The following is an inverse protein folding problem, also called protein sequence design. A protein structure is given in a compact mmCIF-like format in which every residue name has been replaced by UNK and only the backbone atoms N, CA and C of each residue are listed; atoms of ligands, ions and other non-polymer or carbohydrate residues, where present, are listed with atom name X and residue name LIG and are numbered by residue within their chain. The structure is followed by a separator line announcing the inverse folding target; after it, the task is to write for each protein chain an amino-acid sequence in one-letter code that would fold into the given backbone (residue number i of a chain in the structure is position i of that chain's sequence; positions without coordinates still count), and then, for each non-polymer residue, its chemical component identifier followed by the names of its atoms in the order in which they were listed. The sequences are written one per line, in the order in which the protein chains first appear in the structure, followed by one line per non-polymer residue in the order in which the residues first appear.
data_IF_848364143495
#
_entry.id   IF_848364143495
#
_cell.length_a   1.000
_cell.length_b   1.000
_cell.length_c   1.000
_cell.angle_alpha   90.00
_cell.angle_beta   90.00
_cell.angle_gamma   90.00
#
_symmetry.space_group_name_H-M   'P 1'
#
loop_
_entity.id
_entity.type
_entity.pdbx_description
1 polymer ?
#
# COMPACT_ATOMS: atom_id res chain seq x y z
N UNK A 1 -30.34 -12.00 -8.96
CA UNK A 1 -28.35 -11.81 -9.11
C UNK A 1 -28.68 -12.96 -7.91
N UNK A 2 -27.93 -13.37 -7.60
CA UNK A 2 -27.09 -13.81 -6.10
C UNK A 2 -26.77 -13.20 -5.46
N UNK A 3 -26.40 -13.67 -4.13
CA UNK A 3 -25.38 -12.73 -3.41
C UNK A 3 -23.88 -12.61 -3.78
N UNK A 4 -23.02 -13.83 -4.30
CA UNK A 4 -22.21 -14.07 -4.35
C UNK A 4 -22.14 -12.80 -5.89
N UNK A 5 -22.60 -13.22 -6.68
CA UNK A 5 -23.23 -11.98 -8.31
C UNK A 5 -22.88 -10.61 -7.72
N UNK A 6 -24.02 -10.47 -6.64
CA UNK A 6 -23.99 -9.09 -6.18
C UNK A 6 -22.29 -8.19 -5.96
N UNK A 7 -21.61 -8.99 -4.93
CA UNK A 7 -20.64 -9.36 -4.63
C UNK A 7 -19.29 -8.45 -5.91
N UNK A 8 -19.71 -9.63 -6.69
CA UNK A 8 -18.56 -9.38 -7.67
C UNK A 8 -18.69 -8.62 -8.64
N UNK A 9 -20.42 -8.05 -8.70
CA UNK A 9 -20.52 -6.76 -9.80
C UNK A 9 -19.98 -5.80 -8.95
N UNK A 10 -20.36 -5.70 -7.81
CA UNK A 10 -19.18 -4.15 -6.78
C UNK A 10 -18.06 -4.12 -7.23
N UNK A 11 -17.52 -5.33 -7.08
CA UNK A 11 -15.79 -5.81 -7.09
C UNK A 11 -15.80 -5.26 -8.53
N UNK A 12 -16.19 -5.43 -9.52
CA UNK A 12 -16.32 -4.97 -10.97
C UNK A 12 -16.53 -3.70 -11.13
N UNK A 13 -17.36 -3.02 -10.77
CA UNK A 13 -17.86 -1.74 -10.57
C UNK A 13 -16.48 -0.86 -10.07
N UNK A 14 -16.19 -1.12 -9.32
CA UNK A 14 -15.00 -0.50 -8.43
C UNK A 14 -13.92 -0.69 -9.00
N UNK A 15 -13.26 -1.98 -9.55
CA UNK A 15 -11.86 -2.15 -9.93
C UNK A 15 -11.86 -1.53 -11.51
N UNK A 16 -12.88 -1.80 -12.57
CA UNK A 16 -12.83 -1.41 -13.88
C UNK A 16 -13.21 0.07 -14.13
N UNK A 17 -14.26 0.98 -13.02
CA UNK A 17 -14.99 2.04 -13.33
C UNK A 17 -14.44 3.10 -12.17
N UNK A 18 -14.79 2.99 -10.61
CA UNK A 18 -15.07 3.68 -9.91
C UNK A 18 -13.58 4.10 -9.09
N UNK A 19 -12.81 3.31 -8.73
CA UNK A 19 -11.34 3.77 -8.62
C UNK A 19 -10.58 4.46 -9.95
N UNK A 20 -11.13 4.42 -10.92
CA UNK A 20 -10.25 5.38 -11.80
C UNK A 20 -10.96 6.50 -12.20
N UNK A 21 -12.05 6.96 -11.30
CA UNK A 21 -12.23 8.46 -11.32
C UNK A 21 -11.55 9.62 -10.95
N UNK A 22 -10.86 10.41 -11.62
CA UNK A 22 -10.23 11.78 -11.81
C UNK A 22 -11.17 12.71 -11.34
N UNK A 23 -10.72 13.67 -9.82
CA UNK A 23 -11.28 14.78 -9.37
C UNK A 23 -10.16 15.48 -8.99
N UNK A 24 -9.89 17.21 -9.29
CA UNK A 24 -9.20 17.67 -8.70
C UNK A 24 -9.25 17.42 -6.66
N UNK A 25 -7.83 17.20 -6.77
CA UNK A 25 -8.02 17.67 -5.16
C UNK A 25 -7.87 18.89 -4.31
N UNK A 26 -8.12 19.66 -3.55
CA UNK A 26 -8.42 20.32 -2.68
C UNK A 26 -7.49 20.89 -1.64
N UNK A 27 -6.37 19.66 -1.67
CA UNK A 27 -5.65 19.43 -1.10
C UNK A 27 -5.98 19.10 0.41
N UNK A 28 -4.61 18.12 1.34
CA UNK A 28 -5.13 18.05 2.41
C UNK A 28 -4.51 16.14 2.30
N UNK A 29 -4.97 15.86 3.29
CA UNK A 29 -5.11 14.11 3.70
C UNK A 29 -6.49 12.93 4.08
N UNK A 30 -6.26 11.71 3.79
CA UNK A 30 -7.30 11.07 4.31
C UNK A 30 -8.37 11.01 3.35
N UNK A 31 -10.17 11.20 3.36
CA UNK A 31 -11.33 11.85 2.78
C UNK A 31 -11.48 12.54 1.85
N UNK A 32 -10.14 13.41 2.04
CA UNK A 32 -9.95 15.04 1.16
C UNK A 32 -10.06 14.20 -0.44
N UNK A 33 -8.84 13.23 0.11
CA UNK A 33 -8.78 12.70 -1.67
C UNK A 33 -9.34 11.72 -2.36
N UNK A 34 -9.73 12.21 -3.56
CA UNK A 34 -11.09 11.95 -4.56
C UNK A 34 -10.65 10.07 -4.32
N UNK A 35 -9.43 9.85 -4.24
CA UNK A 35 -9.97 8.54 -4.71
C UNK A 35 -9.59 7.70 -3.55
N UNK A 36 -9.16 8.38 -2.15
CA UNK A 36 -9.72 7.83 -0.83
C UNK A 36 -11.01 7.66 -0.57
N UNK A 37 -12.03 8.58 -1.00
CA UNK A 37 -13.44 8.56 -0.88
C UNK A 37 -14.09 7.76 -1.58
N UNK A 38 -13.52 7.66 -2.96
CA UNK A 38 -14.22 6.31 -3.75
C UNK A 38 -13.98 5.01 -3.11
N UNK A 39 -12.51 4.89 -2.93
CA UNK A 39 -12.17 3.51 -2.04
C UNK A 39 -13.33 3.53 -0.60
N UNK A 40 -13.18 4.11 -0.49
CA UNK A 40 -14.19 4.05 1.27
C UNK A 40 -15.56 3.93 0.71
N UNK A 41 -16.36 4.87 -0.17
CA UNK A 41 -17.40 4.17 -0.63
C UNK A 41 -17.66 2.55 -1.13
N UNK A 42 -16.74 2.30 -1.46
CA UNK A 42 -16.73 0.84 -1.91
C UNK A 42 -16.35 0.08 -0.67
N UNK A 43 -15.54 0.30 -0.10
CA UNK A 43 -15.34 -0.88 1.12
C UNK A 43 -16.78 -0.32 2.12
N UNK A 44 -17.31 0.66 1.88
CA UNK A 44 -18.54 0.54 3.23
C UNK A 44 -19.63 -0.55 2.69
N UNK A 45 -19.72 -0.35 1.25
CA UNK A 45 -20.70 -1.50 0.66
C UNK A 45 -20.14 -2.62 0.90
N UNK A 46 -19.12 -3.02 0.68
CA UNK A 46 -18.43 -4.47 1.02
C UNK A 46 -18.54 -4.96 2.42
N UNK A 47 -18.58 -4.33 3.38
CA UNK A 47 -18.69 -4.13 4.87
C UNK A 47 -19.92 -4.50 4.84
N UNK A 48 -21.13 -3.51 4.51
CA UNK A 48 -22.06 -3.68 4.20
C UNK A 48 -23.08 -5.18 4.02
N UNK A 49 -22.74 -5.73 2.83
CA UNK A 49 -22.62 -7.01 2.23
C UNK A 49 -21.89 -8.41 2.56
N UNK A 50 -21.11 -7.96 3.14
CA UNK A 50 -20.68 -8.89 4.46
C UNK A 50 -21.11 -9.08 5.42
N UNK A 51 -21.16 -8.73 5.86
CA UNK A 51 -22.15 -8.30 7.36
C UNK A 51 -23.85 -8.41 7.14
N UNK A 52 -24.13 -8.83 5.83
CA UNK A 52 -25.28 -9.25 5.34
C UNK A 52 -25.28 -10.55 5.41
N UNK A 53 -24.31 -10.62 4.68
CA UNK A 53 -23.51 -12.22 4.55
C UNK A 53 -23.77 -13.17 5.52
N UNK A 54 -23.43 -12.42 7.03
CA UNK A 54 -23.23 -13.22 7.77
C UNK A 54 -24.60 -13.56 8.25
N UNK A 55 -25.44 -12.43 8.09
CA UNK A 55 -26.97 -12.54 8.79
C UNK A 55 -27.81 -13.70 7.88
N UNK A 56 -27.57 -13.87 6.53
CA UNK A 56 -28.14 -15.02 5.69
C UNK A 56 -27.44 -16.24 6.57
N UNK A 57 -26.21 -16.16 6.05
CA UNK A 57 -25.92 -17.73 6.99
C UNK A 57 -25.37 -18.14 8.20
N UNK A 58 -26.29 -17.45 8.82
CA UNK A 58 -26.27 -17.39 10.41
C UNK A 58 -24.74 -17.99 10.91
N UNK A 59 -23.49 -17.88 10.25
CA UNK A 59 -22.41 -18.36 10.95
C UNK A 59 -21.77 -17.11 10.75
N UNK A 60 -20.26 -17.08 11.40
CA UNK A 60 -18.92 -16.23 11.58
C UNK A 60 -18.06 -17.11 11.18
N UNK A 61 -17.57 -16.76 9.60
CA UNK A 61 -16.46 -17.09 9.81
C UNK A 61 -15.00 -16.34 10.20
N UNK A 62 -14.52 -16.41 11.27
CA UNK A 62 -13.23 -15.73 11.82
C UNK A 62 -12.12 -17.03 11.75
N UNK A 63 -10.69 -16.39 11.27
CA UNK A 63 -9.66 -16.85 11.32
C UNK A 63 -8.46 -16.26 12.49
N UNK A 64 -7.74 -17.36 12.86
CA UNK A 64 -6.71 -17.15 14.08
C UNK A 64 -5.78 -15.77 13.39
N UNK A 65 -5.56 -15.36 12.17
CA UNK A 65 -5.11 -14.66 11.42
C UNK A 65 -5.92 -13.24 12.21
N UNK A 66 -6.92 -13.51 11.75
CA UNK A 66 -7.83 -12.22 12.38
C UNK A 66 -7.51 -11.91 13.65
N UNK A 67 -7.63 -13.01 14.43
CA UNK A 67 -7.73 -13.20 16.00
C UNK A 67 -6.23 -11.59 16.66
N UNK A 68 -5.04 -12.06 15.59
CA UNK A 68 -4.23 -11.64 16.11
C UNK A 68 -3.88 -9.95 15.38
N UNK A 69 -4.42 -9.97 14.27
CA UNK A 69 -4.61 -8.59 13.68
C UNK A 69 -5.54 -7.87 14.44
N UNK A 70 -6.78 -8.30 15.31
CA UNK A 70 -7.68 -7.90 15.90
C UNK A 70 -6.66 -7.35 17.58
N UNK A 71 -6.42 -8.34 17.92
CA UNK A 71 -5.43 -8.56 19.26
C UNK A 71 -4.35 -7.30 19.23
N UNK A 72 -4.02 -6.84 18.12
CA UNK A 72 -2.95 -6.33 17.60
C UNK A 72 -3.41 -4.82 17.85
N UNK A 73 -4.35 -4.54 16.86
CA UNK A 73 -5.22 -3.69 16.79
C UNK A 73 -5.95 -2.93 18.14
N UNK A 74 -6.19 -3.32 18.87
CA UNK A 74 -6.70 -3.67 20.49
C UNK A 74 -5.44 -2.89 20.86
N UNK A 75 -4.20 -3.45 20.84
CA UNK A 75 -2.73 -2.86 21.66
C UNK A 75 -3.15 -1.48 21.36
N UNK A 76 -3.33 -0.94 19.75
CA UNK A 76 -2.90 0.20 19.39
C UNK A 76 -3.89 1.50 19.70
N UNK A 77 -5.37 1.00 20.71
CA UNK A 77 -6.23 1.81 21.28
C UNK A 77 -6.02 1.72 22.60
N UNK A 78 -5.09 0.78 23.14
CA UNK A 78 -4.80 0.79 25.01
C UNK A 78 -4.27 2.27 25.03
N UNK A 79 -3.05 3.11 24.56
CA UNK A 79 -2.66 4.30 24.89
C UNK A 79 -4.04 5.20 25.35
N UNK A 80 -4.99 5.37 24.78
CA UNK A 80 -6.08 5.98 25.22
C UNK A 80 -7.19 5.87 26.34
N UNK A 81 -6.48 5.03 27.11
CA UNK A 81 -6.79 4.65 28.53
C UNK A 81 -5.74 5.62 29.39
N UNK A 82 -4.59 5.43 29.09
CA UNK A 82 -3.64 6.23 29.67
C UNK A 82 -4.12 7.62 30.74
N UNK A 83 -3.79 8.00 31.97
CA UNK A 83 -4.44 9.08 32.26
C UNK A 83 -3.25 10.00 31.54
N UNK A 84 -3.95 11.49 31.21
CA UNK A 84 -3.70 12.23 30.32
C UNK A 84 -3.12 12.45 29.23
N UNK A 85 -3.75 11.11 28.55
CA UNK A 85 -3.63 10.65 26.74
C UNK A 85 -4.45 11.56 26.16
N UNK A 86 -3.80 12.52 25.42
CA UNK A 86 -4.17 13.50 24.39
C UNK A 86 -4.51 12.95 23.06
N UNK A 87 -5.62 12.84 22.85
CA UNK A 87 -6.37 12.02 21.28
C UNK A 87 -6.66 14.03 20.61
N UNK A 88 -5.82 13.90 19.73
CA UNK A 88 -5.93 15.25 18.75
C UNK A 88 -6.97 14.69 17.38
N UNK A 89 -8.00 15.88 16.88
CA UNK A 89 -8.96 15.74 16.16
C UNK A 89 -8.63 14.75 14.52
N UNK A 90 -6.83 15.10 14.06
CA UNK A 90 -6.26 14.77 12.88
C UNK A 90 -5.50 13.08 12.86
N UNK A 91 -6.00 12.18 14.47
CA UNK A 91 -5.86 11.06 14.54
C UNK A 91 -6.71 10.13 14.82
N UNK A 92 -7.94 10.48 14.78
CA UNK A 92 -9.39 10.09 14.62
C UNK A 92 -9.72 9.35 12.77
N UNK A 93 -9.08 9.84 11.89
CA UNK A 93 -9.42 9.07 11.11
C UNK A 93 -8.77 7.91 10.48
N UNK A 94 -6.93 7.95 11.21
CA UNK A 94 -6.42 7.27 11.18
C UNK A 94 -6.69 6.09 11.68
N UNK A 95 -6.99 5.91 13.41
CA UNK A 95 -7.32 5.11 13.67
C UNK A 95 -9.39 3.92 13.27
N UNK A 96 -9.92 5.11 12.79
CA UNK A 96 -11.43 4.51 11.91
C UNK A 96 -10.81 3.82 10.78
N UNK A 97 -9.64 4.42 10.16
CA UNK A 97 -8.88 3.71 9.11
C UNK A 97 -8.33 2.28 9.26
N UNK A 98 -7.77 1.98 10.19
CA UNK A 98 -7.42 0.89 10.98
C UNK A 98 -8.44 -0.08 10.99
N UNK A 99 -9.25 -0.04 12.23
CA UNK A 99 -10.32 -0.76 12.42
C UNK A 99 -11.64 -0.92 11.63
N UNK A 100 -12.09 -0.27 10.53
CA UNK A 100 -12.89 -0.35 9.52
C UNK A 100 -12.10 -0.73 8.42
N UNK A 101 -10.52 -0.92 8.33
CA UNK A 101 -10.10 -2.11 7.40
C UNK A 101 -9.86 -3.27 7.96
N UNK A 102 -9.96 -3.64 9.26
CA UNK A 102 -9.89 -4.79 9.67
C UNK A 102 -11.54 -5.09 9.51
N UNK A 103 -12.25 -4.47 9.89
CA UNK A 103 -13.90 -4.45 9.60
C UNK A 103 -13.90 -5.23 7.86
N UNK A 104 -13.38 -4.38 6.94
CA UNK A 104 -13.64 -4.77 5.51
C UNK A 104 -13.09 -6.36 5.53
N UNK A 105 -11.35 -6.59 6.35
CA UNK A 105 -10.83 -7.65 5.84
C UNK A 105 -11.79 -8.76 6.34
N UNK A 106 -12.42 -8.82 7.76
CA UNK A 106 -13.40 -9.66 7.86
C UNK A 106 -14.45 -9.81 7.52
N UNK A 107 -14.62 -9.10 6.79
CA UNK A 107 -16.31 -9.07 5.74
C UNK A 107 -15.73 -9.80 4.50
N UNK A 108 -14.31 -9.99 3.96
CA UNK A 108 -14.16 -10.46 2.55
C UNK A 108 -13.82 -11.42 3.29
N UNK A 109 -13.83 -12.57 4.18
CA UNK A 109 -13.89 -13.78 4.56
C UNK A 109 -15.13 -14.74 4.88
N UNK A 110 -16.48 -13.27 5.09
CA UNK A 110 -17.21 -14.21 5.11
C UNK A 110 -17.71 -15.14 3.80
N UNK A 111 -17.44 -13.98 2.41
CA UNK A 111 -17.58 -15.05 1.13
C UNK A 111 -17.41 -16.28 1.06
N UNK A 112 -16.21 -16.56 1.63
CA UNK A 112 -16.23 -18.31 1.57
C UNK A 112 -15.86 -18.69 0.08
N UNK A 113 -14.98 -17.98 -0.69
CA UNK A 113 -15.29 -17.77 -2.39
C UNK A 113 -14.67 -19.37 -2.93
N UNK A 114 -14.91 -19.83 -4.12
CA UNK A 114 -14.93 -21.27 -4.50
C UNK A 114 -13.48 -20.63 -5.27
N UNK A 115 -12.41 -21.57 -5.44
CA UNK A 115 -11.40 -20.96 -6.69
C UNK A 115 -11.64 -20.11 -7.77
N UNK A 116 -12.07 -20.84 -8.17
CA UNK A 116 -12.62 -20.32 -9.77
C UNK A 116 -13.34 -18.64 -9.56
N UNK A 117 -14.34 -18.25 -8.35
CA UNK A 117 -14.40 -16.85 -8.26
C UNK A 117 -13.49 -16.12 -8.16
N UNK A 118 -12.51 -16.68 -6.98
CA UNK A 118 -11.39 -15.99 -6.08
C UNK A 118 -10.04 -15.78 -7.59
N UNK A 119 -10.13 -16.10 -8.17
CA UNK A 119 -9.69 -15.99 -9.64
C UNK A 119 -10.00 -14.99 -10.89
N UNK A 120 -11.36 -15.38 -10.63
CA UNK A 120 -12.32 -14.00 -11.73
C UNK A 120 -11.81 -12.53 -10.91
N UNK A 121 -11.97 -12.48 -9.50
CA UNK A 121 -12.07 -11.53 -8.86
C UNK A 121 -10.22 -10.76 -8.76
N UNK A 122 -9.38 -11.61 -8.83
CA UNK A 122 -7.82 -11.67 -8.84
C UNK A 122 -7.59 -10.73 -10.56
N UNK A 123 -8.16 -11.52 -11.48
CA UNK A 123 -8.29 -11.25 -13.15
C UNK A 123 -8.80 -9.76 -12.99
N UNK A 124 -10.06 -9.44 -12.11
CA UNK A 124 -10.93 -7.94 -12.16
C UNK A 124 -9.77 -6.95 -11.14
N UNK A 125 -8.93 -7.19 -10.20
CA UNK A 125 -7.95 -6.78 -9.97
C UNK A 125 -6.45 -6.16 -10.55
N UNK A 126 -6.27 -7.12 -11.56
CA UNK A 126 -5.08 -7.40 -12.31
C UNK A 126 -5.17 -6.25 -13.55
N UNK A 127 -6.96 -5.97 -13.71
CA UNK A 127 -7.49 -4.88 -15.22
C UNK A 127 -6.79 -4.03 -14.46
N UNK A 128 -7.79 -3.70 -13.49
CA UNK A 128 -7.24 -2.22 -12.27
C UNK A 128 -5.97 -1.84 -12.50
N UNK A 129 -4.86 -2.78 -12.35
CA UNK A 129 -3.69 -2.72 -12.26
C UNK A 129 -3.08 -2.34 -13.62
N UNK A 130 -3.70 -3.20 -15.14
CA UNK A 130 -3.60 -2.77 -15.85
C UNK A 130 -4.04 -0.78 -16.44
N UNK A 131 -5.00 -0.79 -16.16
CA UNK A 131 -5.69 0.47 -16.20
C UNK A 131 -4.66 1.41 -15.50
N UNK A 132 -4.35 1.53 -14.68
CA UNK A 132 -3.46 2.46 -13.85
C UNK A 132 -1.84 2.34 -14.52
N UNK A 133 -1.56 1.27 -14.77
CA UNK A 133 -0.17 1.04 -15.15
C UNK A 133 -0.07 1.60 -17.09
N UNK A 134 -1.58 1.82 -17.64
CA UNK A 134 -1.51 2.65 -19.14
C UNK A 134 -2.01 3.92 -18.06
N UNK A 135 -2.25 4.61 -17.45
CA UNK A 135 -2.40 5.86 -16.99
C UNK A 135 -1.23 6.69 -16.87
N UNK A 136 -0.25 5.71 -16.11
CA UNK A 136 0.49 5.90 -16.07
C UNK A 136 1.75 6.16 -16.85
N UNK A 137 1.65 5.73 -17.42
CA UNK A 137 2.28 5.25 -18.98
C UNK A 137 2.02 6.98 -20.22
N UNK A 138 0.84 7.14 -19.66
CA UNK A 138 0.23 8.03 -20.39
C UNK A 138 0.44 9.68 -20.14
N UNK A 139 0.63 9.44 -18.84
CA UNK A 139 1.18 10.64 -18.07
C UNK A 139 2.45 10.62 -17.64
N UNK A 140 3.56 9.41 -18.12
CA UNK A 140 4.74 9.68 -18.19
C UNK A 140 5.49 10.28 -19.76
N UNK A 141 4.73 9.31 -20.67
CA UNK A 141 5.64 9.42 -22.53
C UNK A 141 4.36 10.64 -23.53
N UNK A 142 3.47 10.79 -22.82
CA UNK A 142 2.23 11.58 -23.91
C UNK A 142 2.02 12.93 -23.18
N UNK A 143 1.61 13.36 -21.79
CA UNK A 143 1.34 14.33 -21.03
C UNK A 143 2.53 15.76 -21.36
N UNK A 144 1.95 16.78 -22.07
CA UNK A 144 2.69 18.32 -21.58
C UNK A 144 2.53 19.09 -20.61
N UNK A 145 2.94 20.41 -20.80
CA UNK A 145 2.74 20.98 -19.25
C UNK A 145 1.45 21.30 -19.85
N UNK A 146 0.74 21.91 -18.70
CA UNK A 146 -0.71 22.61 -19.20
C UNK A 146 -1.97 21.45 -19.38
N UNK A 147 -1.58 19.95 -19.31
CA UNK A 147 -2.32 19.21 -19.03
C UNK A 147 -3.54 19.13 -18.11
N UNK A 148 -5.00 18.60 -18.63
CA UNK A 148 -5.92 18.92 -17.51
C UNK A 148 -5.88 18.25 -16.48
N UNK A 149 -4.93 17.35 -16.38
CA UNK A 149 -4.90 16.68 -14.55
C UNK A 149 -4.11 17.06 -13.86
N UNK A 150 -3.39 18.51 -13.84
CA UNK A 150 -2.69 18.89 -13.56
C UNK A 150 -1.47 18.40 -13.27
N UNK A 151 -0.98 17.51 -14.00
CA UNK A 151 0.05 15.98 -13.59
C UNK A 151 1.28 17.13 -14.39
N UNK A 152 2.54 17.31 -13.05
CA UNK A 152 3.79 17.57 -12.94
C UNK A 152 4.11 17.01 -13.82
N UNK A 153 5.05 17.92 -15.02
CA UNK A 153 6.00 16.93 -16.15
C UNK A 153 6.99 17.45 -15.98
N UNK A 154 7.28 18.37 -15.10
CA UNK A 154 8.88 18.46 -14.70
C UNK A 154 9.41 17.70 -14.11
N UNK A 155 8.67 17.42 -12.68
CA UNK A 155 9.15 16.10 -11.92
C UNK A 155 8.93 14.82 -12.52
N UNK A 156 8.11 14.79 -13.75
CA UNK A 156 7.67 13.73 -14.49
C UNK A 156 7.59 11.65 -13.40
N UNK A 157 7.09 11.96 -12.48
CA UNK A 157 6.60 10.91 -11.67
C UNK A 157 5.27 10.34 -12.00
N UNK A 158 4.36 9.41 -12.97
CA UNK A 158 3.56 9.29 -12.73
C UNK A 158 2.61 8.69 -11.72
N UNK A 159 1.56 9.08 -11.15
CA UNK A 159 0.73 8.48 -10.15
C UNK A 159 -0.01 8.44 -10.49
N UNK A 160 -0.83 7.97 -11.44
CA UNK A 160 -1.73 7.47 -12.00
C UNK A 160 -3.09 7.70 -11.21
N UNK A 161 -4.30 7.28 -11.04
CA UNK A 161 -5.32 8.31 -10.38
C UNK A 161 -4.98 8.82 -8.78
N UNK A 162 -3.58 8.12 -7.99
CA UNK A 162 -3.77 7.82 -6.63
C UNK A 162 -3.24 9.40 -6.21
N UNK A 163 -2.91 10.51 -7.52
CA UNK A 163 -2.23 11.34 -7.14
C UNK A 163 -0.39 11.33 -5.88
N UNK A 164 -0.55 10.16 -5.54
CA UNK A 164 1.10 10.23 -5.06
C UNK A 164 2.01 9.20 -5.67
N UNK A 165 3.22 9.38 -5.93
CA UNK A 165 3.80 8.39 -6.76
C UNK A 165 4.09 7.00 -6.21
N UNK A 166 4.35 6.68 -4.55
CA UNK A 166 4.00 5.78 -4.03
C UNK A 166 3.14 4.92 -3.44
N UNK A 167 2.05 5.52 -3.61
CA UNK A 167 0.91 4.48 -3.56
C UNK A 167 0.70 4.23 -5.23
N UNK A 168 0.97 4.74 -5.64
CA UNK A 168 1.51 3.88 -7.55
C UNK A 168 2.23 2.77 -7.16
N UNK A 169 2.80 3.36 -6.89
CA UNK A 169 4.34 2.07 -6.91
C UNK A 169 4.16 1.04 -6.36
N UNK A 170 3.45 0.86 -4.54
CA UNK A 170 3.32 -0.12 -3.86
C UNK A 170 2.04 -1.13 -4.57
N UNK A 171 0.81 -0.39 -5.39
CA UNK A 171 -0.03 -0.46 -6.20
C UNK A 171 0.60 -1.51 -7.33
N UNK A 172 1.34 -1.14 -8.63
CA UNK A 172 2.22 -1.89 -9.06
C UNK A 172 3.38 -2.88 -8.89
N UNK A 173 3.69 -2.90 -7.87
CA UNK A 173 3.91 -4.16 -6.93
C UNK A 173 3.40 -5.12 -6.77
N UNK A 174 2.14 -4.72 -6.32
CA UNK A 174 0.76 -5.59 -5.50
C UNK A 174 0.69 -6.25 -6.81
N UNK A 175 0.48 -5.46 -7.96
CA UNK A 175 0.07 -5.93 -9.44
C UNK A 175 1.58 -6.73 -10.26
N UNK A 176 2.44 -6.64 -9.95
CA UNK A 176 3.68 -7.69 -10.24
C UNK A 176 3.84 -8.86 -10.11
N UNK A 177 3.58 -8.65 -8.53
CA UNK A 177 3.35 -10.42 -7.64
C UNK A 177 2.27 -10.61 -7.90
N UNK A 178 1.15 -10.32 -8.29
CA UNK A 178 0.02 -10.88 -8.56
C UNK A 178 -0.03 -11.46 -10.15
N UNK A 179 0.17 -10.60 -11.15
CA UNK A 179 0.61 -11.15 -12.62
C UNK A 179 1.15 -12.68 -12.41
N UNK A 180 2.47 -12.47 -12.16
CA UNK A 180 3.67 -13.36 -11.37
C UNK A 180 2.39 -14.74 -11.25
N UNK A 181 1.21 -14.38 -9.77
CA UNK A 181 0.98 -15.23 -8.83
C UNK A 181 0.06 -16.06 -10.08
N UNK A 182 -0.40 -14.99 -10.95
CA UNK A 182 -1.35 -15.84 -11.69
C UNK A 182 -1.10 -16.72 -12.97
N UNK A 183 0.23 -16.34 -13.06
CA UNK A 183 0.67 -16.88 -14.54
C UNK A 183 1.04 -18.86 -13.79
N UNK A 184 1.43 -18.67 -12.51
CA UNK A 184 1.44 -19.99 -11.73
C UNK A 184 0.09 -21.06 -12.09
N UNK A 185 -0.95 -20.28 -11.93
CA UNK A 185 -2.24 -20.90 -12.02
C UNK A 185 -2.37 -21.57 -13.61
N UNK A 186 -1.74 -20.91 -14.64
CA UNK A 186 -1.65 -21.59 -16.27
C UNK A 186 -3.25 -21.15 -16.99
N UNK A 187 -3.79 -19.98 -17.20
CA UNK A 187 -5.09 -20.01 -18.14
C UNK A 187 -4.33 -20.19 -19.09
N UNK A 188 -5.18 -20.41 -19.94
CA UNK A 188 -4.73 -20.49 -21.69
C UNK A 188 -5.55 -19.54 -22.55
N UNK A 189 -6.29 -18.26 -22.10
CA UNK A 189 -7.07 -17.97 -22.98
C UNK A 189 -5.50 -16.85 -23.33
N UNK A 190 -5.00 -16.46 -24.31
CA UNK A 190 -4.61 -15.60 -25.07
C UNK A 190 -4.28 -14.15 -24.38
N UNK A 191 -6.08 -13.00 -24.26
CA UNK A 191 -6.02 -12.22 -23.92
C UNK A 191 -5.56 -12.33 -22.25
N UNK A 192 -5.88 -12.82 -21.72
CA UNK A 192 -5.32 -12.74 -19.99
C UNK A 192 -3.89 -13.11 -19.62
N UNK A 193 -3.47 -14.38 -20.86
CA UNK A 193 -1.77 -14.00 -20.95
C UNK A 193 -1.08 -12.77 -21.35
N UNK A 194 -1.77 -12.05 -22.35
CA UNK A 194 -1.54 -11.21 -22.45
C UNK A 194 -1.43 -9.84 -21.63
N UNK A 195 -2.44 -10.16 -21.00
CA UNK A 195 -2.69 -8.82 -19.92
C UNK A 195 -1.28 -9.13 -18.48
N UNK A 196 -1.22 -10.39 -18.22
CA UNK A 196 -0.07 -10.66 -17.21
C UNK A 196 0.87 -10.46 -17.65
N UNK A 197 1.34 -10.36 -18.78
CA UNK A 197 2.80 -10.19 -19.43
C UNK A 197 2.71 -8.81 -19.52
N UNK A 198 1.52 -7.95 -20.01
CA UNK A 198 2.00 -6.51 -20.07
C UNK A 198 1.87 -5.93 -18.86
N UNK A 199 1.20 -6.42 -17.84
CA UNK A 199 0.75 -6.08 -16.07
C UNK A 199 2.74 -5.86 -16.23
N UNK A 200 3.57 -6.85 -16.33
CA UNK A 200 4.82 -7.48 -15.68
C UNK A 200 5.57 -6.41 -16.11
N UNK A 201 5.45 -6.59 -17.44
CA UNK A 201 6.53 -5.13 -18.23
C UNK A 201 5.99 -4.51 -17.73
N UNK A 202 4.78 -3.49 -17.39
CA UNK A 202 4.54 -2.02 -17.39
C UNK A 202 4.58 -1.51 -15.93
N UNK A 203 4.44 -2.62 -14.64
CA UNK A 203 4.60 -2.31 -13.43
C UNK A 203 6.27 -2.58 -12.91
N UNK A 204 6.77 -3.25 -14.16
CA UNK A 204 8.70 -3.02 -13.79
C UNK A 204 8.75 -1.77 -14.48
N UNK A 205 8.93 -1.48 -15.42
CA UNK A 205 9.16 -0.23 -15.85
C UNK A 205 8.28 1.36 -14.98
N UNK A 206 7.52 1.04 -14.50
CA UNK A 206 7.10 2.03 -13.63
C UNK A 206 7.46 2.01 -12.46
N UNK A 207 7.63 0.81 -11.98
CA UNK A 207 8.67 1.08 -10.46
C UNK A 207 9.47 1.30 -10.74
N UNK A 208 10.50 1.57 -11.72
CA UNK A 208 11.84 2.48 -12.10
C UNK A 208 11.38 3.78 -12.32
N UNK A 209 10.80 4.00 -12.70
CA UNK A 209 10.44 5.56 -13.56
C UNK A 209 9.57 6.03 -12.07
N UNK A 210 8.67 5.57 -10.96
CA UNK A 210 8.67 6.11 -9.78
C UNK A 210 9.31 6.25 -9.17
N UNK A 211 10.61 5.70 -8.80
CA UNK A 211 11.81 5.65 -8.10
C UNK A 211 11.37 5.72 -6.38
N UNK A 212 10.35 4.75 -6.41
CA UNK A 212 9.67 4.60 -4.95
C UNK A 212 10.43 3.48 -4.27
N UNK A 213 11.77 3.58 -3.27
CA UNK A 213 11.97 2.71 -2.60
C UNK A 213 10.94 1.58 -1.87
N UNK A 214 10.00 2.05 -1.41
CA UNK A 214 9.09 0.89 -0.73
C UNK A 214 8.35 0.35 -1.87
N UNK A 215 7.84 0.94 -2.84
CA UNK A 215 7.59 -0.20 -4.08
C UNK A 215 8.54 -1.20 -4.69
N UNK A 216 9.55 -0.74 -4.87
CA UNK A 216 10.86 -1.55 -5.28
C UNK A 216 11.11 -2.48 -4.45
N UNK A 217 11.20 -2.18 -3.30
CA UNK A 217 11.07 -3.23 -1.98
C UNK A 217 10.18 -4.60 -2.22
N UNK A 218 9.24 -3.88 -1.99
CA UNK A 218 8.08 -4.38 -1.97
C UNK A 218 7.69 -5.70 -3.47
N UNK A 219 7.87 -5.23 -4.28
CA UNK A 219 8.00 -6.14 -6.02
C UNK A 219 8.49 -6.50 -5.78
N UNK A 220 10.14 -6.39 -5.43
CA UNK A 220 11.52 -6.97 -5.15
C UNK A 220 11.02 -8.47 -4.21
N UNK A 221 10.51 -8.43 -2.86
CA UNK A 221 9.86 -9.31 -1.96
C UNK A 221 8.77 -10.14 -2.71
N UNK A 222 7.72 -9.33 -3.33
CA UNK A 222 6.80 -10.37 -3.72
C UNK A 222 7.04 -11.33 -5.01
N UNK A 223 8.60 -10.88 -5.66
CA UNK A 223 9.02 -11.66 -6.70
C UNK A 223 9.84 -13.07 -5.91
N UNK A 224 11.06 -12.51 -4.71
CA UNK A 224 11.30 -13.28 -4.46
C UNK A 224 10.24 -14.45 -3.11
N UNK A 225 9.32 -13.96 -2.47
CA UNK A 225 8.36 -14.90 -2.14
C UNK A 225 8.04 -16.38 -2.83
N UNK A 226 7.82 -15.61 -4.13
CA UNK A 226 7.53 -16.55 -5.94
C UNK A 226 8.35 -17.71 -6.44
N UNK A 227 9.71 -17.32 -6.40
CA UNK A 227 10.78 -17.80 -7.00
C UNK A 227 10.40 -19.19 -6.49
N UNK A 228 10.41 -20.02 -5.43
CA UNK A 228 10.31 -21.30 -4.92
C UNK A 228 9.23 -22.10 -5.92
N UNK A 229 8.44 -21.71 -6.15
CA UNK A 229 6.64 -21.96 -6.93
C UNK A 229 7.28 -21.74 -8.28
N UNK A 230 8.10 -20.87 -8.88
CA UNK A 230 7.69 -20.53 -10.32
C UNK A 230 9.46 -21.13 -10.61
N UNK A 231 10.53 -21.19 -10.19
CA UNK A 231 11.14 -22.48 -10.64
C UNK A 231 10.72 -23.66 -10.76
N UNK A 232 9.65 -24.16 -9.69
CA UNK A 232 9.44 -25.53 -9.82
C UNK A 232 8.46 -25.66 -11.41
N UNK A 233 7.85 -24.68 -11.35
CA UNK A 233 6.72 -24.60 -12.78
C UNK A 233 7.82 -24.21 -14.26
N UNK A 234 8.83 -24.11 -14.03
CA UNK A 234 9.97 -24.19 -14.97
C UNK A 234 9.68 -22.30 -15.44
N UNK A 235 9.14 -21.60 -15.01
CA UNK A 235 8.27 -19.72 -15.35
C UNK A 235 9.35 -18.72 -14.56
N UNK A 236 10.37 -19.59 -13.94
CA UNK A 236 11.08 -18.39 -13.23
C UNK A 236 12.07 -17.73 -13.98
N UNK A 237 12.95 -18.42 -15.45
CA UNK A 237 13.39 -17.43 -15.97
C UNK A 237 12.25 -16.70 -17.04
N UNK A 238 11.32 -16.94 -18.11
CA UNK A 238 10.28 -16.27 -18.38
C UNK A 238 10.05 -15.10 -17.99
N UNK A 239 9.77 -14.83 -16.28
CA UNK A 239 9.29 -13.94 -15.28
C UNK A 239 10.23 -13.05 -15.31
N UNK A 240 11.39 -13.54 -14.94
CA UNK A 240 12.63 -12.61 -14.49
C UNK A 240 13.25 -11.73 -16.09
N UNK A 241 13.39 -13.19 -17.21
CA UNK A 241 13.50 -11.65 -18.40
C UNK A 241 12.28 -10.82 -19.04
N UNK A 242 11.11 -11.01 -18.84
CA UNK A 242 10.20 -9.94 -18.70
C UNK A 242 10.21 -8.78 -17.80
N UNK A 243 10.33 -9.05 -16.51
CA UNK A 243 10.77 -7.82 -15.25
C UNK A 243 12.31 -7.39 -15.62
N UNK A 244 13.10 -7.92 -16.43
CA UNK A 244 14.56 -7.26 -16.64
C UNK A 244 14.25 -6.18 -17.88
N UNK A 245 13.23 -7.13 -19.28
CA UNK A 245 13.25 -6.23 -20.16
C UNK A 245 12.55 -4.70 -19.34
N UNK A 246 11.39 -4.84 -18.86
CA UNK A 246 10.82 -3.61 -18.32
C UNK A 246 11.50 -2.76 -17.47
N UNK A 247 12.49 -2.83 -16.64
CA UNK A 247 13.37 -2.51 -15.94
C UNK A 247 14.53 -1.59 -16.63
N UNK A 248 14.76 -2.70 -18.22
CA UNK A 248 15.85 -2.05 -19.10
C UNK A 248 15.29 -0.94 -19.76
N UNK A 249 13.56 -0.83 -20.23
CA UNK A 249 13.02 -0.11 -20.57
C UNK A 249 12.81 1.50 -19.73
N UNK A 250 12.85 1.13 -18.55
CA UNK A 250 12.42 2.30 -17.69
C UNK A 250 13.94 2.53 -17.55
N UNK A 251 14.77 2.15 -17.39
CA UNK A 251 15.87 3.13 -17.11
C UNK A 251 16.49 3.11 -18.32
N UNK A 252 16.08 3.27 -19.84
CA UNK A 252 16.25 3.55 -20.86
C UNK A 252 15.46 4.81 -21.46
N UNK A 253 14.21 4.93 -21.19
CA UNK A 253 13.14 5.96 -20.45
C UNK A 253 13.61 6.93 -19.71
N UNK A 254 13.90 7.01 -18.82
CA UNK A 254 14.53 7.65 -17.89
C UNK A 254 15.40 8.56 -18.22
N UNK A 255 16.47 7.51 -18.97
CA UNK A 255 18.28 8.39 -19.73
C UNK A 255 17.52 9.44 -21.03
N UNK A 256 16.42 8.70 -22.03
CA UNK A 256 15.55 9.40 -22.84
C UNK A 256 14.90 10.86 -22.72
N UNK A 257 14.44 10.20 -21.49
CA UNK A 257 13.50 11.50 -20.91
C UNK A 257 14.25 12.66 -20.04
N UNK A 258 14.98 12.10 -19.68
CA UNK A 258 15.56 12.97 -18.80
C UNK A 258 16.58 14.17 -19.50
N UNK A 259 16.06 15.35 -19.72
CA UNK A 259 16.36 16.71 -19.54
C UNK A 259 16.54 17.12 -18.11
N UNK A 260 15.86 16.22 -17.13
CA UNK A 260 15.10 16.45 -15.55
C UNK A 260 15.53 15.62 -14.75
N UNK A 261 17.19 16.14 -14.46
CA UNK A 261 17.73 15.76 -13.88
C UNK A 261 17.30 16.29 -12.50
N UNK A 262 16.55 15.55 -11.45
CA UNK A 262 16.30 14.93 -9.90
C UNK A 262 17.82 15.16 -10.02
N UNK A 263 18.71 15.90 -9.12
CA UNK A 263 19.99 15.94 -9.06
C UNK A 263 19.71 14.13 -8.19
N UNK A 264 20.86 13.44 -8.94
CA UNK A 264 21.18 12.04 -7.99
C UNK A 264 21.61 12.04 -6.58
N UNK A 265 21.87 13.25 -6.03
CA UNK A 265 21.90 13.66 -4.95
C UNK A 265 20.74 13.71 -3.77
N UNK A 266 19.96 13.87 -4.58
CA UNK A 266 17.96 13.77 -3.76
C UNK A 266 17.75 12.40 -3.21
N UNK A 267 18.49 11.53 -4.97
CA UNK A 267 17.88 10.26 -4.31
C UNK A 267 18.74 9.40 -3.66
N UNK A 268 20.13 9.51 -3.20
CA UNK A 268 21.39 9.19 -2.78
C UNK A 268 21.56 9.71 -1.30
N UNK A 269 21.45 11.06 -1.35
CA UNK A 269 21.49 11.50 0.17
C UNK A 269 19.82 11.08 0.92
N UNK A 270 19.96 10.54 2.03
CA UNK A 270 18.91 9.97 3.18
C UNK A 270 17.58 11.69 3.09
N UNK A 271 17.69 12.45 2.07
CA UNK A 271 17.19 13.54 2.05
C UNK A 271 16.44 13.96 3.60
N UNK A 272 15.37 14.64 3.48
CA UNK A 272 15.11 14.96 4.97
C UNK A 272 14.77 13.90 6.43
N UNK A 273 14.35 12.63 5.70
CA UNK A 273 14.44 11.58 6.43
C UNK A 273 15.69 11.41 7.46
N UNK A 274 16.86 11.91 6.70
CA UNK A 274 18.01 11.84 7.81
C UNK A 274 18.27 12.56 8.82
N UNK A 275 17.54 13.57 8.85
CA UNK A 275 17.35 14.72 9.87
C UNK A 275 16.22 13.70 10.75
N UNK A 276 15.14 13.52 10.27
CA UNK A 276 13.96 13.55 10.97
C UNK A 276 13.72 11.93 11.48
N UNK A 277 14.87 11.43 11.31
CA UNK A 277 14.46 10.10 11.96
C UNK A 277 15.17 9.79 13.09
N UNK A 278 16.64 10.39 13.17
CA UNK A 278 17.42 10.43 14.46
C UNK A 278 16.61 11.17 15.53
N UNK A 279 15.97 12.19 15.28
CA UNK A 279 15.10 13.36 16.05
C UNK A 279 13.70 12.49 16.71
N UNK A 280 13.06 11.58 15.80
CA UNK A 280 12.57 10.84 16.11
C UNK A 280 12.11 9.87 17.08
N UNK A 281 13.33 9.17 16.94
CA UNK A 281 14.08 7.94 17.78
C UNK A 281 14.58 8.79 19.11
N UNK A 282 14.94 10.23 18.90
CA UNK A 282 15.21 10.76 20.32
C UNK A 282 13.88 10.76 21.07
N UNK A 283 12.81 10.99 20.21
CA UNK A 283 11.21 11.31 21.04
C UNK A 283 10.80 10.21 21.30
N UNK A 284 11.17 9.32 20.51
CA UNK A 284 10.82 7.33 21.02
C UNK A 284 11.73 7.01 22.29
N UNK A 285 12.73 7.28 21.93
CA UNK A 285 13.67 6.84 23.73
C UNK A 285 13.32 7.60 24.97
N UNK A 286 12.61 9.21 24.80
CA UNK A 286 12.24 9.84 26.09
C UNK A 286 10.60 9.46 26.28
N UNK A 287 9.95 9.22 25.71
CA UNK A 287 8.45 8.71 25.66
C UNK A 287 7.98 7.22 25.37
N UNK A 288 9.16 6.18 25.48
CA UNK A 288 8.64 5.08 25.23
C UNK A 288 7.58 4.15 25.91
N UNK A 289 7.29 4.43 27.27
CA UNK A 289 6.25 3.71 27.66
C UNK A 289 5.10 4.47 27.00
N UNK A 290 4.75 5.69 26.71
CA UNK A 290 3.39 6.30 27.52
C UNK A 290 3.21 6.79 25.59
N UNK A 291 3.81 7.23 25.12
CA UNK A 291 4.11 8.22 24.09
C UNK A 291 3.85 9.40 24.53
N UNK A 292 3.37 10.23 23.82
CA UNK A 292 3.42 11.52 23.54
C UNK A 292 1.54 11.88 22.79
N UNK A 293 0.61 11.19 23.09
CA UNK A 293 -0.66 11.04 22.91
C UNK A 293 -0.34 11.08 21.10
N UNK A 294 -1.89 10.57 20.78
CA UNK A 294 -2.08 10.53 19.28
C UNK A 294 -2.53 12.09 18.59
N UNK A 295 -1.44 12.47 17.50
CA UNK A 295 -1.55 13.66 17.16
C UNK A 295 -1.07 14.48 17.51
N UNK A 296 0.22 13.90 18.53
CA UNK A 296 0.91 14.80 19.36
C UNK A 296 2.42 15.47 18.54
N UNK A 297 2.63 13.94 17.74
CA UNK A 297 4.08 13.86 17.32
C UNK A 297 4.22 15.22 16.69
N UNK A 298 3.98 15.77 15.80
CA UNK A 298 3.74 17.43 15.07
C UNK A 298 4.64 18.33 16.05
N UNK A 299 3.36 18.44 16.91
CA UNK A 299 3.66 19.46 17.93
C UNK A 299 4.94 19.22 18.29
N UNK A 300 5.29 18.02 18.74
CA UNK A 300 6.29 17.51 19.87
C UNK A 300 7.71 17.59 19.35
N UNK A 301 7.60 17.13 18.12
CA UNK A 301 8.35 16.98 16.84
C UNK A 301 9.15 18.67 16.36
N UNK A 302 8.24 19.25 16.13
CA UNK A 302 8.74 20.67 15.72
C UNK A 302 9.22 21.72 17.33
N UNK A 303 8.68 21.15 18.45
CA UNK A 303 8.81 22.20 19.65
C UNK A 303 10.57 21.71 19.77
N UNK A 304 10.66 20.63 20.02
CA UNK A 304 12.29 20.26 20.45
C UNK A 304 13.60 19.86 19.22
N UNK A 305 12.80 20.04 17.90
CA UNK A 305 13.62 20.55 16.71
C UNK A 305 14.28 22.07 16.46
N UNK A 306 13.06 22.46 16.62
CA UNK A 306 13.24 23.95 16.63
C UNK A 306 13.85 24.34 18.39
N UNK A 307 14.19 24.09 19.21
CA UNK A 307 14.66 24.03 20.27
C UNK A 307 16.66 23.66 20.07
N UNK A 308 16.34 22.12 19.23
CA UNK A 308 17.68 22.17 19.55
C UNK A 308 18.37 23.16 18.17
N UNK A 309 18.00 23.39 17.06
CA UNK A 309 18.57 24.65 16.21
C UNK A 309 18.64 25.96 16.76
N UNK A 310 18.04 26.54 17.97
CA UNK A 310 18.21 27.49 18.42
C UNK A 310 19.81 27.54 18.97
N UNK A 311 20.27 26.27 19.64
CA UNK A 311 21.47 25.88 20.50
C UNK A 311 22.30 25.62 19.44
N UNK A 312 22.10 25.15 18.41
CA UNK A 312 22.96 24.86 16.91
C UNK A 312 22.61 24.92 15.70
N UNK A 313 22.49 26.24 15.20
CA UNK A 313 21.96 26.34 13.92
C UNK A 313 22.26 25.69 12.69
N UNK A 314 23.13 24.72 13.01
CA UNK A 314 23.75 23.61 11.44
C UNK A 314 22.84 22.38 11.66
N UNK A 315 21.92 22.34 12.72
CA UNK A 315 21.68 20.92 13.02
C UNK A 315 20.85 20.53 11.95
N UNK A 316 20.80 19.89 11.06
CA UNK A 316 20.00 19.48 10.32
C UNK A 316 19.02 20.58 9.27
N UNK A 317 18.74 19.94 8.02
CA UNK A 317 18.05 21.10 7.00
C UNK A 317 16.81 21.48 7.77
N UNK A 318 16.30 23.18 6.72
CA UNK A 318 14.82 23.23 7.71
C UNK A 318 13.67 22.80 7.39
N UNK A 319 13.25 21.80 8.22
CA UNK A 319 11.92 21.47 7.53
C UNK A 319 10.54 21.94 8.23
N UNK A 320 9.67 22.01 6.95
CA UNK A 320 8.80 22.45 6.98
C UNK A 320 7.24 21.57 7.31
N UNK A 321 6.20 21.77 7.60
CA UNK A 321 5.17 20.31 7.62
C UNK A 321 5.32 19.72 7.70
N UNK A 322 5.74 18.64 8.87
CA UNK A 322 6.03 17.77 8.77
C UNK A 322 4.85 17.14 9.72
N UNK A 323 3.79 16.63 9.22
CA UNK A 323 2.78 15.51 9.53
C UNK A 323 3.14 14.07 9.99
N UNK A 324 4.29 13.88 9.42
CA UNK A 324 4.50 11.92 9.80
C UNK A 324 6.14 12.00 9.36
N UNK A 325 6.91 10.99 10.33
CA UNK A 325 7.96 11.11 10.06
C UNK A 325 8.39 10.00 9.28
N UNK A 326 7.26 9.71 8.19
CA UNK A 326 7.54 9.00 6.96
C UNK A 326 7.82 7.22 7.35
N UNK A 327 7.07 7.37 8.50
CA UNK A 327 8.09 5.82 9.17
C UNK A 327 6.51 5.49 10.25
N UNK A 328 5.27 4.75 9.78
CA UNK A 328 4.62 4.60 10.46
C UNK A 328 4.91 3.65 11.54
N UNK A 329 5.86 2.70 11.49
CA UNK A 329 6.07 2.47 13.29
C UNK A 329 6.31 3.33 13.91
N UNK A 330 7.60 4.04 13.82
CA UNK A 330 8.20 4.87 14.55
C UNK A 330 6.82 6.38 14.87
N UNK A 331 6.14 6.38 13.96
CA UNK A 331 4.89 7.26 14.29
C UNK A 331 4.07 6.77 15.30
N UNK A 332 3.17 5.45 15.52
CA UNK A 332 2.71 5.04 16.47
C UNK A 332 3.46 5.12 17.46
N UNK A 333 4.72 4.45 17.62
CA UNK A 333 5.64 4.54 18.79
C UNK A 333 5.98 5.34 19.46
N UNK A 334 6.26 6.74 18.37
CA UNK A 334 6.38 7.81 19.44
C UNK A 334 5.27 8.47 20.36
N UNK A 335 3.32 8.41 19.26
CA UNK A 335 2.43 8.98 19.89
C UNK A 335 1.61 7.99 20.89
N UNK A 336 2.07 6.69 20.83
CA UNK A 336 1.36 5.49 21.77
C UNK A 336 2.17 5.19 22.44
N UNK A 337 3.50 5.02 22.06
CA UNK A 337 4.14 4.06 23.21
C UNK A 337 4.71 2.80 22.83
N UNK A 338 4.98 1.93 24.17
CA UNK A 338 5.11 0.04 23.93
C UNK A 338 3.64 -0.09 23.46
N UNK A 339 2.98 -0.11 23.82
CA UNK A 339 1.69 -0.79 23.55
C UNK A 339 1.05 -0.82 21.65
N UNK A 340 1.60 0.62 21.10
CA UNK A 340 1.11 0.13 19.53
C UNK A 340 2.46 -0.53 19.02
N UNK A 341 3.54 -0.31 19.83
CA UNK A 341 4.83 -0.87 18.87
C UNK A 341 4.33 -2.49 18.62
N UNK A 342 4.15 -2.97 20.10
CA UNK A 342 3.89 -4.68 20.52
C UNK A 342 2.60 -4.89 19.77
N UNK A 343 1.75 -4.11 19.46
CA UNK A 343 0.43 -4.45 18.36
C UNK A 343 0.70 -4.77 17.45
N UNK A 344 2.02 -4.17 16.48
CA UNK A 344 2.14 -3.73 15.07
C UNK A 344 3.24 -4.88 14.93
N UNK A 345 4.17 -5.02 15.95
CA UNK A 345 5.03 -5.98 15.73
C UNK A 345 4.05 -7.67 16.07
N UNK A 346 3.02 -7.69 16.50
CA UNK A 346 2.10 -9.26 16.75
C UNK A 346 1.43 -9.37 15.51
N UNK A 347 1.04 -8.11 14.46
CA UNK A 347 0.37 -8.02 13.86
C UNK A 347 1.37 -9.17 12.52
N UNK A 348 2.61 -8.20 12.28
CA UNK A 348 3.44 -8.40 11.36
C UNK A 348 4.27 -9.95 11.61
N UNK A 349 4.06 -10.49 13.05
CA UNK A 349 4.12 -11.91 13.44
C UNK A 349 3.45 -12.72 13.01
N UNK A 350 1.93 -12.47 13.25
CA UNK A 350 0.97 -13.18 12.53
C UNK A 350 0.61 -13.50 11.29
N UNK A 351 1.24 -12.20 10.50
CA UNK A 351 0.82 -12.28 8.96
C UNK A 351 2.09 -13.19 8.60
N UNK A 352 3.67 -13.14 8.81
CA UNK A 352 4.68 -13.71 8.57
C UNK A 352 4.39 -15.24 9.17
N UNK A 353 4.19 -15.23 10.49
CA UNK A 353 3.52 -16.64 11.02
C UNK A 353 2.20 -17.25 9.52
N UNK A 354 1.67 -16.54 9.45
CA UNK A 354 0.34 -17.57 8.49
C UNK A 354 1.34 -18.00 7.71
N UNK A 355 2.08 -16.40 6.62
CA UNK A 355 3.19 -17.39 5.08
C UNK A 355 3.53 -18.26 5.37
N UNK A 356 4.27 -18.55 6.37
CA UNK A 356 5.21 -19.44 6.90
C UNK A 356 4.42 -20.59 6.53
N UNK A 357 3.56 -21.05 7.45
CA UNK A 357 1.98 -21.80 7.73
C UNK A 357 1.53 -22.26 6.64
N UNK A 358 1.49 -21.68 5.48
CA UNK A 358 0.67 -21.84 4.51
C UNK A 358 1.61 -22.41 3.36
N UNK A 359 2.45 -22.81 3.85
CA UNK A 359 3.61 -23.34 3.08
C UNK A 359 4.10 -22.99 2.02
N UNK A 360 5.69 -22.22 2.18
CA UNK A 360 6.12 -21.70 0.53
C UNK A 360 6.44 -23.38 -0.33
N UNK A 361 6.42 -24.15 -0.36
CA UNK A 361 6.55 -25.72 -0.40
C UNK A 361 5.34 -26.39 -0.92
N UNK A 362 4.31 -25.90 -0.46
CA UNK A 362 3.08 -26.62 -0.89
C UNK A 362 1.90 -26.04 -1.75
N UNK A 363 2.72 -25.21 -2.16
CA UNK A 363 1.85 -24.52 -3.62
C UNK A 363 1.06 -24.97 -4.78
N UNK A 364 0.38 -25.63 -4.51
CA UNK A 364 -0.85 -26.58 -5.35
C UNK A 364 -1.82 -27.20 -4.82
N UNK A 365 -2.01 -27.44 -3.93
CA UNK A 365 -2.71 -27.87 -2.62
C UNK A 365 -3.58 -28.10 -1.83
N UNK A 366 -2.96 -27.49 -1.00
CA UNK A 366 -2.74 -26.61 0.30
C UNK A 366 -4.13 -24.98 0.61
N UNK A 367 -4.67 -24.98 -0.06
CA UNK A 367 -5.59 -23.37 0.14
C UNK A 367 -7.23 -24.61 0.01
N UNK A 368 -7.56 -25.49 1.01
CA UNK A 368 -9.05 -25.93 1.83
C UNK A 368 -9.10 -25.02 2.94
N UNK A 369 -9.83 -23.69 2.66
CA UNK A 369 -10.71 -23.13 3.99
C UNK A 369 -12.19 -23.79 3.74
#
# INVERSE_FOLDING_TARGET
MSNKGLFAAVCALYWLLGMHFFMHNPGGAGLYLPFNAWGWIFASLVIGLGLWQVTLQQRLVFSSLQGWLWLGALLLLLPMAYPGFELKDYAIPRLLGLFAGLLFLFCLYQWQLVRASRERLLYLLLGAVAIEALLGLVQYYLLIPGNWLGYDTRANRPYGIFQQPNVMATFMATGLALAAWLELRGNANPWLKGLRYGVILGASLLLVVLQSRVGQLGGLLGLLLLVPQLHRQGLLVRILCLVLLGVIVGLASQYWVAGTNRGMNEYISGGARSDIWPFTVHLLIQHWLVGVGYGGFESTFFHAYTEARQVDPNIGMVIYNLDHPHNEFLYWAVEGGLAPMLGMVLMGGALLWRVIKAGWVKGGRCWRW
#
